data_IF_004879234921
#
_entry.id   IF_004879234921
#
_cell.length_a   1.000
_cell.length_b   1.000
_cell.length_c   1.000
_cell.angle_alpha   90.00
_cell.angle_beta   90.00
_cell.angle_gamma   90.00
#
_symmetry.space_group_name_H-M   'P 1'
#
loop_
_entity.id
_entity.type
_entity.pdbx_description
1 polymer ?
#
# COMPACT_ATOMS: atom_id res chain seq x y z
N UNK A 1 -69.51 -11.25 -39.16
CA UNK A 1 -69.27 -10.43 -40.10
C UNK A 1 -68.47 -9.51 -39.39
N UNK A 2 -67.04 -9.67 -40.55
CA UNK A 2 -66.10 -8.52 -40.69
C UNK A 2 -64.98 -8.08 -39.46
N UNK A 3 -63.96 -8.25 -39.50
CA UNK A 3 -62.80 -7.41 -39.55
C UNK A 3 -63.02 -5.75 -38.78
N UNK A 4 -61.85 -5.27 -38.42
CA UNK A 4 -60.49 -5.33 -38.26
C UNK A 4 -59.66 -4.49 -37.21
N UNK A 5 -58.16 -4.44 -36.57
CA UNK A 5 -57.02 -3.84 -36.86
C UNK A 5 -56.89 -3.16 -35.69
N UNK A 6 -55.42 -3.52 -35.20
CA UNK A 6 -53.92 -2.70 -34.30
C UNK A 6 -53.96 -1.39 -33.94
N UNK A 7 -53.47 -1.16 -32.65
CA UNK A 7 -52.29 -1.22 -32.51
C UNK A 7 -51.34 -1.63 -31.12
N UNK A 8 -50.00 -1.38 -31.80
CA UNK A 8 -48.96 -2.30 -30.56
C UNK A 8 -48.74 -0.48 -29.33
N UNK A 9 -48.11 -0.75 -28.15
CA UNK A 9 -46.76 0.57 -28.14
C UNK A 9 -46.29 -0.57 -26.84
N UNK A 10 -45.15 -0.67 -26.95
CA UNK A 10 -43.71 -1.03 -25.91
C UNK A 10 -43.21 -0.02 -25.29
N UNK A 11 -43.14 0.18 -23.96
CA UNK A 11 -42.43 0.89 -23.14
C UNK A 11 -42.08 0.46 -21.99
N UNK A 12 -41.29 -0.51 -21.28
CA UNK A 12 -40.93 -0.88 -20.03
C UNK A 12 -40.16 -1.25 -19.88
N UNK A 13 -38.97 -0.16 -19.33
CA UNK A 13 -37.22 -0.59 -19.10
C UNK A 13 -36.32 0.50 -19.44
N UNK A 14 -36.34 1.46 -18.65
CA UNK A 14 -35.83 2.77 -18.47
C UNK A 14 -35.62 2.78 -16.95
N UNK A 15 -37.09 2.79 -16.04
CA UNK A 15 -37.18 3.72 -14.80
C UNK A 15 -36.20 2.56 -13.76
N UNK A 16 -35.70 1.29 -13.24
CA UNK A 16 -35.49 0.81 -12.99
C UNK A 16 -33.29 0.53 -12.64
N UNK A 17 -32.72 1.54 -13.43
CA UNK A 17 -31.28 1.55 -13.49
C UNK A 17 -31.46 3.04 -12.89
N UNK A 18 -32.15 4.45 -13.31
CA UNK A 18 -31.67 5.87 -12.51
C UNK A 18 -32.39 5.49 -11.22
N UNK A 19 -33.51 5.03 -10.61
CA UNK A 19 -33.61 4.60 -9.48
C UNK A 19 -32.23 4.45 -8.13
N UNK A 20 -31.66 3.67 -9.14
CA UNK A 20 -30.71 2.79 -8.01
C UNK A 20 -29.33 4.16 -7.97
N UNK A 21 -29.13 4.56 -8.69
CA UNK A 21 -27.93 5.66 -8.63
C UNK A 21 -28.79 6.86 -7.59
N UNK A 22 -29.96 7.35 -8.39
CA UNK A 22 -30.59 8.41 -6.96
C UNK A 22 -30.74 8.37 -5.71
N UNK A 23 -30.91 6.50 -5.00
CA UNK A 23 -30.67 6.63 -4.09
C UNK A 23 -29.25 6.53 -2.99
N UNK A 24 -28.35 6.42 -4.10
CA UNK A 24 -26.77 6.24 -3.46
C UNK A 24 -26.83 7.97 -2.99
N UNK A 25 -27.23 8.69 -3.82
CA UNK A 25 -26.88 10.13 -3.53
C UNK A 25 -27.72 10.90 -2.67
N UNK A 26 -28.95 10.28 -1.85
CA UNK A 26 -29.41 10.88 -0.87
C UNK A 26 -29.60 9.95 0.52
N UNK A 27 -28.23 9.50 0.72
CA UNK A 27 -27.94 8.95 1.80
C UNK A 27 -27.16 9.89 2.46
N UNK A 28 -27.65 9.90 3.82
CA UNK A 28 -26.86 10.37 4.96
C UNK A 28 -25.05 10.49 5.03
N UNK A 29 -24.32 11.74 5.08
CA UNK A 29 -23.23 11.79 5.21
C UNK A 29 -22.16 10.87 5.82
N UNK A 30 -22.99 10.11 6.95
CA UNK A 30 -22.40 8.66 8.07
C UNK A 30 -22.54 7.79 6.75
N UNK A 31 -23.19 7.33 6.22
CA UNK A 31 -24.15 6.35 5.22
C UNK A 31 -22.90 6.24 3.95
N UNK A 32 -22.83 7.18 3.55
CA UNK A 32 -21.34 7.82 2.65
C UNK A 32 -20.44 7.21 3.16
N UNK A 33 -19.42 7.24 4.35
CA UNK A 33 -18.62 7.16 4.69
C UNK A 33 -18.28 5.48 5.39
N UNK A 34 -19.51 5.60 5.98
CA UNK A 34 -19.64 3.54 5.92
C UNK A 34 -19.28 2.87 4.58
N UNK A 35 -19.55 3.39 3.42
CA UNK A 35 -19.71 2.93 2.30
C UNK A 35 -18.39 3.03 1.82
N UNK A 36 -17.53 3.95 1.93
CA UNK A 36 -16.76 4.43 1.39
C UNK A 36 -15.12 3.56 2.60
N UNK A 37 -15.67 3.45 4.09
CA UNK A 37 -14.69 2.82 4.68
C UNK A 37 -15.07 1.07 4.44
N UNK A 38 -16.17 0.49 4.34
CA UNK A 38 -16.36 -0.70 3.54
C UNK A 38 -15.75 -0.81 2.29
N UNK A 39 -15.81 -0.11 1.46
CA UNK A 39 -15.00 -0.18 0.06
C UNK A 39 -14.11 -0.41 0.10
N UNK A 40 -13.18 0.82 1.44
CA UNK A 40 -11.57 0.68 1.57
C UNK A 40 -11.40 -1.03 2.35
N UNK A 41 -12.61 -1.56 3.39
CA UNK A 41 -12.27 -2.52 3.77
C UNK A 41 -11.96 -3.89 2.55
N UNK A 42 -12.82 -3.78 1.44
CA UNK A 42 -12.61 -4.29 0.35
C UNK A 42 -11.45 -4.68 -0.47
N UNK A 43 -11.20 -3.74 -0.48
CA UNK A 43 -9.94 -3.15 -1.23
C UNK A 43 -8.52 -3.69 -0.63
N UNK A 44 -8.72 -3.49 1.09
CA UNK A 44 -8.09 -4.18 1.59
C UNK A 44 -7.59 -5.52 1.64
N UNK A 45 -8.57 -6.30 0.97
CA UNK A 45 -8.77 -7.77 0.46
C UNK A 45 -8.00 -8.22 -0.70
N UNK A 46 -7.55 -7.67 -1.10
CA UNK A 46 -6.57 -7.76 -2.46
C UNK A 46 -5.12 -7.59 -2.31
N UNK A 47 -4.80 -8.92 -2.30
CA UNK A 47 -2.83 -9.20 -1.98
C UNK A 47 -2.04 -8.15 -3.02
N UNK A 48 -1.11 -8.06 -3.26
CA UNK A 48 -0.60 -7.28 -3.90
C UNK A 48 -0.67 -7.57 -5.73
N UNK A 49 -1.11 -7.23 -7.01
CA UNK A 49 -1.18 -7.48 -8.20
C UNK A 49 -0.04 -8.60 -8.46
N UNK A 50 -0.40 -9.51 -8.94
CA UNK A 50 0.58 -10.54 -9.39
C UNK A 50 0.82 -10.72 -10.79
N UNK A 51 0.26 -10.00 -11.63
CA UNK A 51 0.29 -9.79 -13.45
C UNK A 51 0.17 -8.99 -13.05
N UNK A 52 0.70 -8.04 -14.63
CA UNK A 52 0.07 -7.80 -15.25
C UNK A 52 -1.21 -7.01 -15.55
N UNK A 53 -2.19 -7.75 -15.98
CA UNK A 53 -3.52 -7.22 -15.80
C UNK A 53 -4.34 -7.38 -14.47
N UNK A 54 -3.32 -7.68 -13.41
CA UNK A 54 -4.04 -7.39 -12.70
C UNK A 54 -4.40 -6.15 -11.97
N UNK A 55 -2.74 -5.45 -12.43
CA UNK A 55 -2.15 -4.31 -11.74
C UNK A 55 -2.86 -3.14 -12.78
N UNK A 56 -3.22 -3.82 -14.05
CA UNK A 56 -3.94 -2.40 -14.55
C UNK A 56 -5.10 -2.23 -14.44
N UNK A 57 -5.63 -2.72 -13.81
CA UNK A 57 -7.26 -2.91 -13.41
C UNK A 57 -7.30 -2.44 -12.42
N UNK A 58 -6.04 -2.39 -11.22
CA UNK A 58 -6.52 -1.50 -9.91
C UNK A 58 -6.18 0.35 -10.07
N UNK A 59 -6.17 1.29 -9.08
CA UNK A 59 -6.03 2.30 -8.91
C UNK A 59 -5.09 2.55 -7.87
N UNK A 60 -3.98 2.92 -7.76
CA UNK A 60 -2.57 3.38 -6.84
C UNK A 60 -2.78 4.68 -6.53
N UNK A 61 -3.39 4.82 -5.50
CA UNK A 61 -3.95 6.48 -4.91
C UNK A 61 -2.18 6.92 -4.52
N UNK A 62 -1.65 5.92 -3.75
CA UNK A 62 -0.37 6.04 -3.02
C UNK A 62 0.50 6.61 -4.50
N UNK A 63 0.90 5.60 -5.39
CA UNK A 63 1.92 5.15 -6.04
C UNK A 63 1.93 6.61 -7.40
N UNK A 64 0.38 6.84 -7.31
CA UNK A 64 0.31 8.02 -7.89
C UNK A 64 0.97 9.27 -7.58
N UNK A 65 1.27 9.07 -6.56
CA UNK A 65 1.67 10.41 -5.96
C UNK A 65 3.24 10.50 -6.13
N UNK A 66 3.74 9.26 -6.12
CA UNK A 66 4.96 9.37 -6.45
C UNK A 66 5.99 9.06 -7.53
N UNK A 67 7.07 10.12 -7.39
CA UNK A 67 7.85 10.08 -8.69
C UNK A 67 8.54 8.84 -8.78
N UNK A 68 7.65 7.99 -9.51
CA UNK A 68 8.09 6.46 -10.53
C UNK A 68 6.82 6.88 -12.29
N UNK A 69 7.25 6.01 -12.68
CA UNK A 69 6.89 6.12 -14.12
C UNK A 69 5.55 5.32 -13.89
N UNK A 70 4.65 5.54 -14.68
CA UNK A 70 2.97 5.12 -14.69
C UNK A 70 2.89 3.70 -15.43
N UNK A 71 2.01 2.97 -14.86
CA UNK A 71 1.60 1.56 -15.85
C UNK A 71 1.04 1.73 -17.26
N UNK A 72 1.91 1.24 -17.81
CA UNK A 72 1.76 2.00 -19.40
C UNK A 72 2.20 2.40 -19.87
N UNK A 73 3.44 3.41 -19.03
CA UNK A 73 3.96 4.86 -19.94
C UNK A 73 5.62 4.01 -20.31
N UNK A 74 5.69 4.54 -21.69
CA UNK A 74 6.77 4.37 -22.22
C UNK A 74 7.82 5.18 -22.05
N UNK A 75 9.15 4.88 -21.34
CA UNK A 75 10.14 5.47 -20.59
C UNK A 75 10.86 5.74 -21.86
N UNK A 76 11.20 6.93 -22.31
CA UNK A 76 11.80 7.37 -23.42
C UNK A 76 13.40 8.30 -23.03
N UNK A 77 13.95 8.32 -21.89
CA UNK A 77 14.80 8.97 -21.20
C UNK A 77 15.47 8.19 -20.05
N UNK A 78 16.62 8.67 -19.89
CA UNK A 78 17.63 8.17 -18.75
C UNK A 78 17.94 9.64 -17.72
N UNK A 79 17.28 9.31 -16.39
CA UNK A 79 17.93 10.48 -15.42
C UNK A 79 16.85 10.40 -14.25
N UNK A 80 16.68 11.54 -13.55
CA UNK A 80 15.73 11.55 -12.28
C UNK A 80 14.40 11.88 -12.80
N UNK A 81 12.96 11.75 -12.13
CA UNK A 81 11.54 12.07 -12.18
C UNK A 81 11.64 13.38 -11.60
N UNK A 82 12.07 13.52 -10.70
CA UNK A 82 12.16 15.06 -10.19
C UNK A 82 13.45 15.35 -9.84
N UNK A 83 13.51 16.78 -9.71
CA UNK A 83 14.68 17.61 -9.21
C UNK A 83 15.17 17.29 -8.01
N UNK A 84 16.27 17.30 -7.54
CA UNK A 84 16.51 17.15 -6.57
C UNK A 84 15.93 18.44 -5.38
N UNK A 85 15.39 17.53 -4.06
CA UNK A 85 15.16 18.85 -3.37
C UNK A 85 16.10 19.33 -2.21
N UNK A 86 15.86 20.93 -2.11
CA UNK A 86 17.07 21.92 -1.67
C UNK A 86 16.67 21.78 0.09
N UNK A 87 15.04 21.75 0.41
CA UNK A 87 14.39 21.70 1.41
C UNK A 87 13.60 20.22 1.62
N UNK A 88 14.07 19.62 2.59
CA UNK A 88 13.08 18.57 2.93
C UNK A 88 12.42 18.57 4.00
N UNK A 89 11.84 18.31 4.80
CA UNK A 89 10.64 18.38 5.55
C UNK A 89 11.33 17.85 7.12
N UNK A 90 11.38 18.25 8.14
CA UNK A 90 12.10 18.11 9.04
C UNK A 90 11.54 17.25 9.92
N UNK A 91 9.95 17.24 10.70
CA UNK A 91 9.42 16.74 11.41
C UNK A 91 8.68 15.39 10.50
N UNK A 92 9.10 14.33 11.54
CA UNK A 92 8.71 13.06 10.87
C UNK A 92 7.20 13.29 10.55
N UNK A 93 6.41 12.03 9.26
CA UNK A 93 5.37 12.12 9.30
C UNK A 93 4.25 11.21 10.51
N UNK A 94 3.09 11.92 10.18
CA UNK A 94 2.31 11.84 11.11
C UNK A 94 2.08 9.87 11.60
N UNK A 95 1.40 9.65 12.13
CA UNK A 95 0.80 7.92 12.40
C UNK A 95 -0.19 8.20 12.97
N UNK A 96 -1.11 6.92 12.27
CA UNK A 96 -2.21 6.93 13.37
C UNK A 96 -2.08 7.03 15.01
N UNK A 97 -3.47 7.42 15.53
CA UNK A 97 -3.09 7.60 17.07
C UNK A 97 -2.91 6.27 17.34
N UNK A 98 -1.91 6.34 18.92
CA UNK A 98 -1.73 5.35 19.34
C UNK A 98 -0.43 4.38 19.19
N UNK A 99 0.08 5.00 18.20
CA UNK A 99 1.37 4.79 17.44
C UNK A 99 2.62 5.89 17.72
N UNK A 100 4.05 5.53 17.80
CA UNK A 100 4.76 6.40 17.27
C UNK A 100 6.06 5.78 16.70
N UNK A 101 7.02 6.77 16.20
CA UNK A 101 8.33 6.30 15.57
C UNK A 101 9.29 5.66 16.76
N UNK A 102 10.13 4.61 16.38
CA UNK A 102 11.19 4.34 17.08
C UNK A 102 12.13 4.06 16.50
N UNK A 103 13.76 4.36 16.65
CA UNK A 103 14.79 4.01 16.09
C UNK A 103 15.28 3.18 16.64
N UNK A 104 15.19 1.91 15.65
CA UNK A 104 15.79 0.25 16.60
C UNK A 104 17.23 0.63 16.26
N UNK A 105 17.88 0.73 18.03
CA UNK A 105 19.12 0.24 17.63
C UNK A 105 19.31 -1.27 18.44
N UNK A 106 19.67 -2.03 16.70
CA UNK A 106 19.71 -3.21 16.25
C UNK A 106 21.41 -4.21 17.14
N UNK A 107 22.06 -3.45 18.47
CA UNK A 107 22.86 -3.67 18.82
C UNK A 107 22.57 -3.80 20.02
N UNK A 108 21.21 -3.84 20.67
CA UNK A 108 20.56 -4.33 21.42
C UNK A 108 20.44 -5.54 21.38
N UNK A 109 20.42 -6.77 22.16
CA UNK A 109 20.03 -7.99 21.74
C UNK A 109 18.48 -8.11 21.79
N UNK A 110 17.84 -7.40 22.62
CA UNK A 110 16.73 -7.50 22.72
C UNK A 110 15.70 -6.90 21.69
N UNK A 111 16.48 -5.51 21.38
CA UNK A 111 15.62 -4.81 20.06
C UNK A 111 15.38 -5.37 18.74
N UNK A 112 16.65 -6.54 18.48
CA UNK A 112 16.91 -7.10 17.58
C UNK A 112 16.19 -8.20 17.72
N UNK A 113 15.93 -8.72 18.54
CA UNK A 113 15.11 -9.91 19.01
C UNK A 113 13.41 -9.42 18.76
N UNK A 114 13.16 -8.17 18.52
CA UNK A 114 11.58 -7.87 18.97
C UNK A 114 11.41 -7.89 17.51
N UNK A 115 12.66 -7.34 16.44
CA UNK A 115 12.50 -6.78 15.00
C UNK A 115 12.12 -8.34 14.41
N UNK A 116 12.97 -9.52 15.16
CA UNK A 116 13.47 -11.04 14.48
C UNK A 116 11.78 -11.07 14.65
N UNK A 117 11.51 -11.26 15.63
CA UNK A 117 9.68 -11.43 15.94
C UNK A 117 8.75 -10.80 15.05
N UNK A 118 8.92 -9.86 14.62
CA UNK A 118 7.99 -8.92 14.17
C UNK A 118 8.09 -9.74 12.22
N UNK A 119 9.47 -9.88 11.93
CA UNK A 119 9.21 -10.29 10.58
C UNK A 119 9.36 -11.82 10.72
N UNK A 120 9.66 -12.69 11.22
CA UNK A 120 8.90 -13.81 11.42
C UNK A 120 7.66 -14.34 11.76
N UNK A 121 6.71 -13.63 12.42
CA UNK A 121 5.61 -13.64 12.33
C UNK A 121 4.74 -12.33 11.59
N UNK A 122 5.18 -12.05 10.52
CA UNK A 122 4.12 -10.95 9.95
C UNK A 122 4.89 -10.90 8.66
N UNK A 123 6.06 -11.26 8.25
CA UNK A 123 6.75 -11.05 6.83
C UNK A 123 6.20 -12.32 5.66
N UNK A 124 6.93 -11.89 4.49
CA UNK A 124 6.81 -12.88 3.49
C UNK A 124 5.88 -13.94 3.13
N UNK A 125 4.72 -14.37 2.93
CA UNK A 125 4.30 -15.14 3.13
C UNK A 125 3.91 -16.15 1.55
N UNK A 126 4.78 -17.22 1.27
CA UNK A 126 4.49 -17.60 -0.14
C UNK A 126 3.12 -17.31 -0.92
N UNK A 127 2.95 -17.85 -2.07
CA UNK A 127 1.21 -17.56 -2.73
C UNK A 127 0.21 -18.77 -2.07
N UNK A 128 1.27 -19.84 -1.35
CA UNK A 128 0.03 -20.71 -1.20
C UNK A 128 0.26 -20.91 0.79
N UNK A 129 0.97 -19.83 1.38
CA UNK A 129 1.01 -19.82 2.84
C UNK A 129 1.50 -20.64 3.36
N UNK A 130 2.66 -21.17 2.81
CA UNK A 130 3.14 -22.58 3.50
C UNK A 130 4.60 -22.41 3.74
N UNK A 131 5.58 -21.26 3.42
CA UNK A 131 6.63 -20.93 3.59
C UNK A 131 6.86 -19.40 4.37
N UNK A 132 7.49 -19.12 5.17
CA UNK A 132 7.65 -18.01 6.03
C UNK A 132 9.49 -17.85 5.99
N UNK A 133 9.81 -16.84 5.88
CA UNK A 133 11.52 -16.34 5.42
C UNK A 133 11.50 -15.92 6.86
N UNK A 134 12.78 -17.15 7.29
CA UNK A 134 13.03 -17.54 9.53
C UNK A 134 14.17 -16.78 9.21
N UNK A 135 14.29 -15.22 9.12
CA UNK A 135 15.68 -14.21 8.81
C UNK A 135 16.64 -14.45 10.70
N UNK A 136 17.63 -15.27 10.73
CA UNK A 136 18.02 -15.54 11.98
C UNK A 136 18.59 -13.49 12.37
N UNK A 137 18.88 -13.42 13.86
CA UNK A 137 19.13 -11.89 14.37
C UNK A 137 20.92 -11.89 13.65
N UNK A 138 21.22 -12.80 13.14
CA UNK A 138 22.65 -12.63 12.45
C UNK A 138 22.86 -12.12 11.44
N UNK A 139 21.49 -12.87 10.59
CA UNK A 139 21.47 -12.64 8.75
C UNK A 139 20.99 -10.90 9.23
N UNK A 140 19.95 -10.86 10.04
CA UNK A 140 19.06 -9.26 10.43
C UNK A 140 20.38 -8.47 10.22
N UNK A 141 21.74 -8.47 11.25
CA UNK A 141 22.52 -7.58 11.47
C UNK A 141 23.30 -7.46 10.70
N UNK A 142 23.66 -8.48 9.60
CA UNK A 142 24.85 -8.67 8.91
C UNK A 142 24.06 -7.61 7.47
N UNK A 143 22.55 -8.02 7.18
CA UNK A 143 21.89 -6.88 6.23
C UNK A 143 21.77 -5.61 7.02
N UNK A 144 21.27 -5.14 8.07
CA UNK A 144 20.81 -3.82 8.34
C UNK A 144 22.22 -3.14 8.71
N UNK A 145 23.53 -3.65 8.09
CA UNK A 145 24.48 -3.09 8.88
C UNK A 145 25.53 -2.97 8.55
N UNK A 146 25.62 -2.53 6.84
CA UNK A 146 26.47 -2.67 5.67
C UNK A 146 27.61 -1.84 6.21
N UNK A 147 28.73 -1.38 5.51
CA UNK A 147 29.28 -0.35 5.98
C UNK A 147 28.37 1.05 5.31
N UNK A 148 28.57 2.42 6.50
CA UNK A 148 28.00 3.87 6.34
C UNK A 148 26.74 3.14 6.55
N UNK A 149 26.10 2.09 6.76
CA UNK A 149 24.50 2.22 7.74
C UNK A 149 24.63 3.67 8.49
N UNK A 150 23.22 3.72 9.05
CA UNK A 150 23.02 4.74 9.58
C UNK A 150 21.57 4.41 10.73
N UNK A 151 21.84 4.89 11.94
CA UNK A 151 20.84 4.30 13.25
C UNK A 151 19.32 4.67 12.79
N UNK A 152 19.11 6.12 12.02
CA UNK A 152 18.32 6.63 11.99
C UNK A 152 17.41 5.81 10.53
N UNK A 153 18.03 5.19 9.84
CA UNK A 153 17.40 4.14 8.79
C UNK A 153 16.98 3.26 9.29
N UNK A 154 17.32 2.91 10.14
CA UNK A 154 16.22 1.33 11.34
C UNK A 154 14.90 2.04 11.64
N UNK A 155 13.72 2.39 10.91
CA UNK A 155 12.56 2.65 11.22
C UNK A 155 12.00 1.94 12.14
N UNK A 156 11.26 2.00 12.96
CA UNK A 156 10.38 1.40 13.55
C UNK A 156 8.95 1.93 14.33
N UNK A 157 7.47 1.18 14.09
CA UNK A 157 6.58 1.57 14.51
C UNK A 157 6.15 1.39 15.94
N UNK A 158 5.97 1.76 16.88
CA UNK A 158 5.29 1.09 18.19
C UNK A 158 4.05 1.44 18.98
N UNK A 159 3.72 0.75 19.48
CA UNK A 159 2.37 0.84 19.66
C UNK A 159 2.66 1.73 21.39
N UNK A 160 2.12 2.71 21.46
CA UNK A 160 2.55 3.85 22.78
C UNK A 160 1.99 2.95 24.19
N UNK A 161 0.88 2.21 24.06
CA UNK A 161 0.39 1.62 25.42
C UNK A 161 1.21 0.50 26.05
N UNK A 162 2.19 -0.60 25.19
CA UNK A 162 3.08 -1.87 25.45
C UNK A 162 4.35 -1.50 24.74
N UNK A 163 4.37 -0.79 24.23
CA UNK A 163 5.74 -0.68 23.43
C UNK A 163 6.13 -1.53 22.55
N UNK A 164 4.84 -2.48 21.98
CA UNK A 164 4.98 -4.11 20.63
C UNK A 164 5.26 -2.94 19.79
N UNK A 165 6.44 -3.09 18.92
CA UNK A 165 6.76 -3.45 17.67
C UNK A 165 5.91 -3.74 16.68
N UNK A 166 5.27 -3.31 15.69
CA UNK A 166 4.39 -3.63 14.38
C UNK A 166 4.39 -3.13 13.36
N UNK A 167 6.28 -2.04 13.20
CA UNK A 167 6.13 -2.10 11.83
C UNK A 167 7.46 -1.73 11.60
N UNK A 168 8.43 -1.64 10.53
CA UNK A 168 9.27 -1.67 10.18
C UNK A 168 9.73 -1.56 8.86
N UNK A 169 10.78 -0.60 8.26
CA UNK A 169 11.13 -0.13 7.04
C UNK A 169 12.85 0.05 7.38
N UNK A 170 13.68 -0.23 6.48
CA UNK A 170 15.25 -0.07 6.68
C UNK A 170 15.36 0.54 5.34
N UNK A 171 16.87 1.39 5.29
CA UNK A 171 17.50 2.28 4.42
C UNK A 171 19.05 1.29 4.60
N UNK A 172 19.34 1.25 3.39
CA UNK A 172 20.92 0.99 3.67
C UNK A 172 21.63 1.81 2.11
N UNK A 173 23.10 2.01 2.36
CA UNK A 173 23.38 3.24 1.45
C UNK A 173 24.28 2.17 0.39
N UNK A 174 24.13 2.24 -1.05
CA UNK A 174 24.93 1.23 -2.02
C UNK A 174 24.68 2.38 -3.49
N UNK A 175 26.23 1.96 -3.53
CA UNK A 175 26.50 2.80 -5.10
C UNK A 175 25.54 2.11 -5.95
N UNK A 176 24.87 1.93 -6.86
CA UNK A 176 23.85 1.61 -8.01
C UNK A 176 24.63 1.75 -9.12
N UNK A 177 24.86 1.11 -10.15
CA UNK A 177 25.59 1.18 -11.84
C UNK A 177 24.35 0.74 -11.97
N UNK A 178 23.22 1.39 -12.87
CA UNK A 178 22.08 1.35 -13.93
C UNK A 178 22.49 1.90 -15.27
N UNK A 179 22.60 1.02 -16.16
CA UNK A 179 23.09 0.49 -17.58
C UNK A 179 24.34 0.69 -17.58
N UNK A 180 25.18 0.35 -18.49
CA UNK A 180 26.27 0.69 -18.97
C UNK A 180 26.82 1.76 -19.49
N UNK A 181 27.14 2.85 -19.22
CA UNK A 181 27.90 4.08 -20.26
C UNK A 181 28.85 2.94 -20.38
#
# INVERSE_FOLDING_TARGET
KKQKKKNKDKSGGKDAAQDSLAKVNSLPADKLQEIQKAIELFSVGQGPAKTMEEATRRSYQFWDTQPVPKLGETVVSHGRIEEDKDNIREEPYSLPQGFSWDTLDLGNTAVLKELYTLLNENYVEDDDNMFRFDYSPEFLLWALRPPGWLPQWHCGVRVNSNHKLVGFISAIPANIRIYEM
#
